data_IF_541584450271
#
_entry.id   IF_541584450271
#
_cell.length_a   1.000
_cell.length_b   1.000
_cell.length_c   1.000
_cell.angle_alpha   90.00
_cell.angle_beta   90.00
_cell.angle_gamma   90.00
#
_symmetry.space_group_name_H-M   'P 1'
#
loop_
_entity.id
_entity.type
_entity.pdbx_description
1 polymer ?
#
# COMPACT_ATOMS: atom_id res chain seq x y z
N UNK A 1 8.93 35.07 48.17
CA UNK A 1 9.46 34.73 46.55
C UNK A 1 9.65 33.30 46.65
N UNK A 2 9.39 32.81 47.77
CA UNK A 2 9.79 30.95 47.93
C UNK A 2 8.63 29.93 47.28
N UNK A 3 7.35 30.74 47.15
CA UNK A 3 6.49 29.65 46.57
C UNK A 3 5.96 29.56 45.42
N UNK A 4 6.40 30.56 44.52
CA UNK A 4 6.89 30.48 42.75
C UNK A 4 7.76 29.77 42.42
N UNK A 5 9.17 29.14 43.09
CA UNK A 5 10.16 28.34 42.66
C UNK A 5 9.50 27.05 43.00
N UNK A 6 9.08 26.53 43.92
CA UNK A 6 8.14 25.54 44.01
C UNK A 6 6.98 24.53 43.30
N UNK A 7 6.03 25.70 42.61
CA UNK A 7 5.01 25.62 41.39
C UNK A 7 6.13 25.12 40.04
N UNK A 8 7.59 25.66 39.86
CA UNK A 8 7.54 25.68 38.36
C UNK A 8 8.17 24.14 38.64
N UNK A 9 8.97 23.75 39.63
CA UNK A 9 10.02 22.66 40.04
C UNK A 9 8.68 21.79 39.63
N UNK A 10 7.63 21.74 40.40
CA UNK A 10 6.66 20.66 40.25
C UNK A 10 6.06 20.34 39.06
N UNK A 11 6.07 21.38 37.90
CA UNK A 11 5.45 21.58 36.67
C UNK A 11 6.40 20.99 35.58
N UNK A 12 7.60 21.54 36.01
CA UNK A 12 8.87 20.16 35.49
C UNK A 12 9.14 18.76 35.66
N UNK A 13 8.66 18.57 36.82
CA UNK A 13 8.51 16.97 37.55
C UNK A 13 7.65 16.53 36.64
N UNK A 14 6.04 17.00 36.64
CA UNK A 14 5.07 16.26 36.05
C UNK A 14 5.76 16.78 34.77
N UNK A 15 5.95 17.01 34.02
CA UNK A 15 6.27 17.30 32.35
C UNK A 15 7.56 16.19 32.09
N UNK A 16 8.49 15.89 33.07
CA UNK A 16 9.17 14.79 32.64
C UNK A 16 8.77 13.52 33.30
N UNK A 17 7.61 12.90 34.12
CA UNK A 17 7.24 12.41 34.26
C UNK A 17 6.43 12.01 33.29
N UNK A 18 5.39 12.53 32.64
CA UNK A 18 4.57 12.25 31.41
C UNK A 18 5.08 12.38 30.20
N UNK A 19 6.52 13.02 30.07
CA UNK A 19 7.63 12.22 28.59
C UNK A 19 8.52 11.24 28.87
N UNK A 20 8.15 10.87 30.23
CA UNK A 20 9.35 9.32 30.65
C UNK A 20 7.99 8.29 30.22
N UNK A 21 6.80 8.37 30.81
CA UNK A 21 5.56 7.15 30.80
C UNK A 21 5.27 7.54 28.68
N UNK A 22 5.45 8.43 27.90
CA UNK A 22 5.01 8.68 27.10
C UNK A 22 6.33 7.71 26.37
N UNK A 23 7.38 7.80 26.58
CA UNK A 23 8.76 7.27 26.54
C UNK A 23 8.14 5.82 26.42
N UNK A 24 7.93 5.75 27.71
CA UNK A 24 7.91 4.26 28.28
C UNK A 24 6.69 3.24 27.77
N UNK A 25 5.72 4.14 27.25
CA UNK A 25 4.22 3.39 26.34
C UNK A 25 5.09 3.49 25.12
N UNK A 26 5.68 4.33 24.43
CA UNK A 26 6.42 4.33 23.24
C UNK A 26 7.28 3.13 23.10
N UNK A 27 8.57 2.78 24.20
CA UNK A 27 9.14 2.13 23.57
C UNK A 27 8.94 0.49 23.63
N UNK A 28 7.86 0.10 24.94
CA UNK A 28 6.19 -0.83 25.04
C UNK A 28 6.11 -0.77 23.46
N UNK A 29 5.31 -0.39 23.00
CA UNK A 29 5.29 -0.45 21.43
C UNK A 29 5.86 -0.92 20.76
N UNK A 30 7.00 -0.40 20.83
CA UNK A 30 8.22 -0.77 19.66
C UNK A 30 8.50 -1.88 20.25
N UNK A 31 9.05 -2.39 21.34
CA UNK A 31 9.02 -3.85 21.60
C UNK A 31 7.96 -5.16 21.33
N UNK A 32 7.00 -4.70 21.48
CA UNK A 32 5.62 -5.26 20.93
C UNK A 32 5.56 -5.40 19.61
N UNK A 33 5.70 -4.47 18.90
CA UNK A 33 5.56 -4.38 17.28
C UNK A 33 7.25 -5.47 16.86
N UNK A 34 8.07 -5.19 17.30
CA UNK A 34 8.74 -6.23 16.83
C UNK A 34 8.82 -7.71 17.01
N UNK A 35 7.84 -7.92 18.24
CA UNK A 35 7.98 -9.46 19.26
C UNK A 35 6.99 -10.18 17.81
N UNK A 36 5.84 -9.25 18.00
CA UNK A 36 4.90 -9.87 17.11
C UNK A 36 5.68 -9.71 15.45
N UNK A 37 6.31 -8.80 14.74
CA UNK A 37 6.54 -8.80 13.55
C UNK A 37 7.71 -10.26 13.38
N UNK A 38 8.57 -10.46 14.89
CA UNK A 38 9.57 -11.97 14.52
C UNK A 38 8.16 -13.07 14.64
N UNK A 39 7.22 -13.02 15.33
CA UNK A 39 6.68 -14.06 15.91
C UNK A 39 5.45 -14.37 14.38
N UNK A 40 5.60 -13.28 13.34
CA UNK A 40 5.16 -13.64 12.03
C UNK A 40 6.27 -14.19 11.28
N UNK A 41 7.31 -13.82 11.13
CA UNK A 41 8.23 -14.24 10.06
C UNK A 41 8.52 -15.64 10.56
N UNK A 42 8.88 -16.22 11.71
CA UNK A 42 9.05 -17.26 12.19
C UNK A 42 8.24 -18.03 12.16
N UNK A 43 7.15 -17.82 12.04
CA UNK A 43 5.77 -18.73 11.50
C UNK A 43 5.70 -19.97 10.96
N UNK A 44 5.51 -21.16 10.96
CA UNK A 44 5.58 -22.26 9.95
C UNK A 44 4.35 -22.12 9.02
N UNK A 45 3.97 -21.32 8.30
CA UNK A 45 2.72 -21.27 7.74
C UNK A 45 3.64 -21.63 6.40
N UNK A 46 2.79 -22.04 5.28
CA UNK A 46 1.52 -22.41 5.58
C UNK A 46 0.85 -24.01 6.16
N UNK A 47 1.48 -24.73 6.60
CA UNK A 47 1.84 -26.23 7.88
C UNK A 47 0.71 -25.87 8.64
N UNK A 48 1.03 -24.82 9.13
CA UNK A 48 0.37 -24.46 10.32
C UNK A 48 -0.72 -23.12 10.37
N UNK A 49 -1.97 -22.90 10.36
CA UNK A 49 -2.80 -21.71 10.65
C UNK A 49 -1.83 -20.80 11.10
N UNK A 50 -2.04 -19.40 10.68
CA UNK A 50 -1.25 -18.21 11.41
C UNK A 50 -2.60 -17.69 12.45
N UNK A 51 -3.52 -17.71 12.23
CA UNK A 51 -4.98 -17.09 12.55
C UNK A 51 -4.88 -17.48 14.37
N UNK A 52 -4.84 -18.76 14.87
CA UNK A 52 -4.52 -19.49 16.53
C UNK A 52 -3.39 -18.53 16.63
N UNK A 53 -2.20 -18.16 16.38
CA UNK A 53 -1.26 -17.65 16.96
C UNK A 53 -1.11 -16.37 17.34
N UNK A 54 -1.97 -15.69 16.24
CA UNK A 54 -1.93 -14.33 16.25
C UNK A 54 -3.20 -14.00 17.21
N UNK A 55 -4.40 -14.77 17.40
CA UNK A 55 -5.30 -14.64 18.61
C UNK A 55 -4.72 -14.88 19.66
N UNK A 56 -3.62 -15.67 19.85
CA UNK A 56 -3.08 -15.63 21.44
C UNK A 56 -2.09 -14.93 21.75
N UNK A 57 -1.81 -14.35 20.82
CA UNK A 57 -0.03 -13.32 20.81
C UNK A 57 -1.05 -11.79 20.86
N UNK A 58 -2.41 -11.15 20.48
CA UNK A 58 -1.93 -10.19 19.87
C UNK A 58 -4.20 -9.86 20.95
N UNK A 59 -4.08 -9.43 21.87
CA UNK A 59 -5.34 -9.17 22.13
C UNK A 59 -6.46 -8.33 21.08
N UNK A 60 -7.34 -8.31 21.33
CA UNK A 60 -8.50 -7.57 20.11
C UNK A 60 -8.58 -6.19 20.42
N UNK A 61 -7.57 -5.16 21.43
CA UNK A 61 -7.87 -4.14 22.34
C UNK A 61 -6.36 -3.26 21.67
N UNK A 62 -5.21 -4.42 21.64
CA UNK A 62 -4.47 -3.62 20.96
C UNK A 62 -4.42 -3.59 19.15
N UNK A 63 -5.27 -3.46 18.64
CA UNK A 63 -5.26 -3.72 17.33
C UNK A 63 -6.01 -1.92 16.90
N UNK A 64 -5.30 -0.93 17.22
CA UNK A 64 -4.71 0.09 16.70
C UNK A 64 -4.28 0.28 15.28
N UNK A 65 -5.34 1.47 14.42
CA UNK A 65 -4.59 1.74 13.32
C UNK A 65 -2.75 2.04 13.23
N UNK A 66 -2.30 2.63 14.27
CA UNK A 66 -0.94 2.63 14.23
C UNK A 66 -0.06 1.11 14.78
N UNK A 67 -0.55 0.82 15.48
CA UNK A 67 -0.26 -0.97 15.46
C UNK A 67 0.10 -1.55 13.82
N UNK A 68 -1.18 -1.91 14.17
CA UNK A 68 -1.35 -2.63 12.45
C UNK A 68 -0.39 -1.94 11.38
N UNK A 69 -0.41 -0.57 11.31
CA UNK A 69 0.61 -0.22 10.43
C UNK A 69 2.28 -0.45 10.64
N UNK A 70 2.40 -0.24 12.15
CA UNK A 70 4.23 -0.27 12.07
C UNK A 70 3.87 -1.77 12.34
N UNK A 71 3.16 -2.95 12.82
CA UNK A 71 3.90 -4.29 12.54
C UNK A 71 3.69 -4.63 10.79
N UNK A 72 3.09 -4.12 9.81
CA UNK A 72 2.97 -3.85 8.18
C UNK A 72 4.55 -3.71 7.77
N UNK A 73 4.66 -2.63 8.54
CA UNK A 73 5.58 -1.18 8.29
C UNK A 73 7.38 -2.15 7.86
N UNK A 74 7.12 -2.74 9.21
CA UNK A 74 8.23 -3.92 9.86
C UNK A 74 8.30 -5.09 8.59
N UNK A 75 7.59 -5.60 8.38
CA UNK A 75 7.04 -6.76 7.20
C UNK A 75 7.04 -6.09 6.26
N UNK A 76 7.00 -5.22 5.32
CA UNK A 76 7.61 -4.34 4.37
C UNK A 76 9.11 -4.25 3.99
N UNK A 77 9.46 -3.96 5.23
CA UNK A 77 10.80 -3.24 5.28
C UNK A 77 11.75 -4.59 5.24
N UNK A 78 11.16 -5.69 5.82
CA UNK A 78 11.65 -7.25 6.18
C UNK A 78 11.76 -7.71 4.56
N UNK A 79 11.17 -7.35 3.75
CA UNK A 79 10.82 -7.95 2.33
C UNK A 79 10.16 -9.89 3.00
N UNK A 80 9.47 -9.36 4.20
CA UNK A 80 8.71 -10.50 4.76
C UNK A 80 7.73 -11.20 3.55
N UNK A 81 7.52 -12.80 3.91
CA UNK A 81 6.41 -13.88 3.41
C UNK A 81 4.93 -12.68 3.36
N UNK A 82 4.32 -12.61 2.02
CA UNK A 82 3.24 -11.70 1.29
C UNK A 82 1.99 -12.71 1.84
N UNK A 83 1.80 -13.86 2.18
CA UNK A 83 0.65 -14.57 2.45
C UNK A 83 0.40 -14.65 4.27
N UNK A 84 1.86 -14.10 4.81
CA UNK A 84 1.71 -14.13 6.44
C UNK A 84 1.46 -12.61 6.53
N UNK A 85 2.14 -11.90 5.88
CA UNK A 85 1.41 -10.43 5.96
C UNK A 85 -0.33 -10.15 5.72
N UNK A 86 -0.56 -10.98 4.67
CA UNK A 86 -2.05 -11.35 4.54
C UNK A 86 -2.93 -11.59 5.56
N UNK A 87 -2.24 -12.72 5.91
CA UNK A 87 -3.34 -13.49 6.93
C UNK A 87 -3.46 -12.73 8.54
N UNK A 88 -2.17 -11.62 8.83
CA UNK A 88 -1.99 -10.75 9.79
C UNK A 88 -3.36 -9.47 9.60
N UNK A 89 -3.21 -8.86 7.90
CA UNK A 89 -4.15 -8.06 7.79
C UNK A 89 -5.80 -8.28 7.50
N UNK A 90 -5.54 -10.01 7.49
CA UNK A 90 -7.47 -10.57 7.15
C UNK A 90 -7.61 -10.57 8.71
N UNK A 91 -6.61 -10.93 9.27
CA UNK A 91 -6.90 -10.93 11.62
C UNK A 91 -7.49 -9.68 11.74
N UNK A 92 -6.54 -8.61 11.24
CA UNK A 92 -6.90 -7.17 12.42
C UNK A 92 -8.15 -6.78 11.85
N UNK A 93 -8.74 -6.90 10.33
CA UNK A 93 -9.95 -6.48 9.92
C UNK A 93 -10.82 -7.78 10.57
N UNK A 94 -11.08 -8.62 11.62
CA UNK A 94 -11.71 -9.27 12.15
C UNK A 94 -12.12 -8.11 13.47
N UNK A 95 -11.44 -7.73 13.84
CA UNK A 95 -11.70 -6.94 14.98
C UNK A 95 -12.70 -5.91 14.74
N UNK A 96 -13.81 -5.55 15.52
CA UNK A 96 -14.08 -4.31 15.57
C UNK A 96 -14.08 -3.22 15.86
N UNK A 97 -12.85 -2.84 16.87
CA UNK A 97 -12.07 -1.88 17.25
C UNK A 97 -11.40 -1.26 16.49
N UNK A 98 -10.42 -2.10 15.68
CA UNK A 98 -10.17 -1.92 14.73
C UNK A 98 -10.51 -1.17 12.88
N UNK A 99 -10.13 0.02 13.19
CA UNK A 99 -10.44 1.16 11.87
C UNK A 99 -9.34 0.88 10.97
N UNK A 100 -9.32 0.06 9.74
CA UNK A 100 -8.28 -0.13 9.03
C UNK A 100 -8.15 1.31 8.18
N UNK A 101 -6.82 1.88 7.51
CA UNK A 101 -6.11 2.85 7.07
C UNK A 101 -5.56 2.39 5.62
N UNK A 102 -5.42 3.77 4.47
CA UNK A 102 -4.99 3.55 3.23
C UNK A 102 -3.23 2.96 3.54
N UNK A 103 -2.66 2.81 4.72
CA UNK A 103 -1.52 2.66 4.68
C UNK A 103 -1.02 1.25 5.02
N UNK A 104 -2.02 0.65 6.06
CA UNK A 104 -1.95 -0.71 6.17
C UNK A 104 -2.44 -1.59 4.64
N UNK A 105 -3.66 -0.99 4.29
CA UNK A 105 -4.02 -1.61 3.23
C UNK A 105 -3.03 -1.67 1.78
N UNK A 106 -2.48 -0.32 1.90
CA UNK A 106 -1.60 -0.21 0.61
C UNK A 106 -0.24 -0.93 0.54
N UNK A 107 0.32 -0.78 1.58
CA UNK A 107 1.50 -1.97 2.15
C UNK A 107 1.26 -3.44 1.91
N UNK A 108 0.01 -4.13 2.88
CA UNK A 108 -0.43 -5.42 2.29
C UNK A 108 -0.14 -5.68 1.40
N UNK A 109 -1.00 -5.25 0.33
CA UNK A 109 -1.23 -4.94 -1.27
C UNK A 109 0.03 -5.01 -1.97
N UNK A 110 1.02 -4.27 -1.50
CA UNK A 110 2.23 -4.43 -2.20
C UNK A 110 3.11 -4.87 -1.55
N UNK A 111 3.29 -5.68 -0.59
CA UNK A 111 4.09 -7.19 0.07
C UNK A 111 3.20 -7.99 -1.28
N UNK A 112 2.15 -8.74 -1.10
CA UNK A 112 1.49 -9.39 -2.12
C UNK A 112 1.79 -9.25 -3.62
N UNK A 113 1.62 -8.03 -4.25
CA UNK A 113 2.21 -7.79 -5.69
C UNK A 113 3.52 -8.12 -5.63
N UNK A 114 4.41 -7.70 -5.01
CA UNK A 114 5.98 -7.43 -4.47
C UNK A 114 6.69 -9.45 -5.13
N UNK A 115 5.57 -10.44 -4.26
CA UNK A 115 5.96 -11.39 -4.12
C UNK A 115 4.91 -12.59 -5.21
N UNK A 116 4.47 -11.32 -6.54
CA UNK A 116 3.53 -11.81 -7.34
C UNK A 116 2.33 -13.08 -7.01
N UNK A 117 1.73 -13.00 -5.57
CA UNK A 117 0.73 -13.48 -5.41
C UNK A 117 -0.65 -12.81 -5.62
N UNK A 118 -0.83 -12.54 -7.37
CA UNK A 118 -1.48 -11.84 -7.60
C UNK A 118 -3.27 -11.69 -7.48
N UNK A 119 -3.71 -13.18 -7.05
CA UNK A 119 -4.81 -13.57 -6.71
C UNK A 119 -5.55 -12.87 -5.29
N UNK A 120 -4.40 -13.06 -4.79
CA UNK A 120 -4.76 -12.83 -3.22
C UNK A 120 -4.59 -11.29 -2.64
N UNK A 121 -4.05 -10.23 -4.17
CA UNK A 121 -4.06 -9.10 -3.83
C UNK A 121 -5.33 -8.64 -4.80
N UNK A 122 -5.77 -9.50 -5.78
CA UNK A 122 -7.16 -9.40 -6.12
C UNK A 122 -8.24 -9.52 -5.07
N UNK A 123 -8.18 -10.42 -4.33
CA UNK A 123 -9.77 -11.15 -3.27
C UNK A 123 -8.90 -9.71 -2.14
N UNK A 124 -7.95 -9.13 -1.75
CA UNK A 124 -7.63 -8.36 -0.80
C UNK A 124 -8.37 -6.97 -1.22
N UNK A 125 -8.57 -6.43 -2.71
CA UNK A 125 -9.09 -5.21 -3.24
C UNK A 125 -10.37 -5.64 -2.93
N UNK A 126 -10.93 -6.56 -3.13
CA UNK A 126 -12.36 -7.19 -3.88
C UNK A 126 -13.17 -6.83 -1.67
N UNK A 127 -12.22 -7.79 -1.13
CA UNK A 127 -12.77 -7.66 -0.14
C UNK A 127 -12.71 -6.12 0.56
N UNK A 128 -11.64 -5.47 0.79
CA UNK A 128 -11.65 -4.16 0.49
C UNK A 128 -12.84 -3.20 -0.18
N UNK A 129 -13.37 -3.35 -1.56
CA UNK A 129 -14.60 -2.79 -2.04
C UNK A 129 -15.41 -2.93 -1.40
N UNK A 130 -15.79 -4.17 -0.85
CA UNK A 130 -17.18 -4.62 0.10
C UNK A 130 -17.11 -4.01 1.26
N UNK A 131 -16.23 -3.97 2.10
CA UNK A 131 -15.74 -3.63 3.86
C UNK A 131 -15.77 -2.22 3.88
N UNK A 132 -14.81 -1.36 2.70
CA UNK A 132 -13.63 -0.52 3.10
C UNK A 132 -13.86 0.38 1.69
N UNK A 133 -14.79 0.61 1.21
CA UNK A 133 -14.41 0.94 -0.01
C UNK A 133 -13.85 2.22 -0.51
N UNK A 134 -13.64 3.12 0.51
CA UNK A 134 -12.72 4.53 0.54
C UNK A 134 -11.35 4.48 0.93
N UNK A 135 -11.11 3.53 0.78
CA UNK A 135 -9.43 2.87 0.76
C UNK A 135 -8.69 2.30 -0.15
N UNK A 136 -9.88 2.59 -1.48
CA UNK A 136 -9.31 2.38 -2.76
C UNK A 136 -8.99 3.21 -3.42
N UNK A 137 -7.50 3.44 -3.88
CA UNK A 137 -6.94 4.84 -4.59
C UNK A 137 -6.53 4.37 -5.52
N UNK A 138 -6.02 5.75 -6.38
CA UNK A 138 -5.23 5.72 -7.07
C UNK A 138 -3.96 5.02 -7.28
N UNK A 139 -3.31 5.05 -6.05
CA UNK A 139 -2.32 4.76 -5.34
C UNK A 139 -2.08 2.84 -5.06
N UNK A 140 -3.47 2.64 -4.75
CA UNK A 140 -3.56 1.00 -4.62
C UNK A 140 -3.53 0.58 -6.29
N UNK A 141 -4.35 0.66 -7.16
CA UNK A 141 -4.20 0.68 -8.51
C UNK A 141 -2.86 0.79 -9.00
N UNK A 142 -2.09 1.92 -8.52
CA UNK A 142 -1.03 1.91 -9.51
C UNK A 142 0.35 0.64 -8.68
N UNK A 143 -0.18 0.55 -7.53
CA UNK A 143 0.95 -0.91 -6.95
C UNK A 143 0.34 -1.65 -8.26
N UNK A 144 -0.51 -2.54 -8.04
CA UNK A 144 -1.09 -3.39 -8.70
C UNK A 144 -0.86 -3.66 -10.20
N UNK A 145 -1.26 -2.45 -11.09
CA UNK A 145 -1.14 -2.16 -12.47
C UNK A 145 0.63 -2.20 -12.53
N UNK A 146 1.61 -1.70 -11.83
CA UNK A 146 3.06 -1.52 -12.05
C UNK A 146 3.58 -2.69 -11.79
N UNK A 147 2.92 -3.86 -11.02
CA UNK A 147 3.61 -5.01 -10.51
C UNK A 147 2.92 -5.82 -11.51
N UNK A 148 2.06 -6.09 -12.20
CA UNK A 148 1.28 -6.61 -13.31
C UNK A 148 2.23 -6.25 -14.21
N UNK A 149 2.39 -5.27 -14.67
CA UNK A 149 3.23 -4.52 -16.02
C UNK A 149 4.54 -5.41 -15.74
N UNK A 150 5.60 -5.48 -15.18
CA UNK A 150 6.72 -6.16 -14.43
C UNK A 150 6.92 -7.58 -14.79
N UNK A 151 5.72 -8.04 -14.20
CA UNK A 151 5.78 -9.89 -14.38
C UNK A 151 5.22 -10.00 -15.28
N UNK A 152 4.01 -9.57 -15.91
CA UNK A 152 2.70 -10.12 -16.94
C UNK A 152 3.07 -9.62 -17.95
N UNK A 153 2.15 -10.20 -19.00
CA UNK A 153 1.76 -9.21 -20.38
C UNK A 153 1.47 -8.17 -20.51
N UNK A 154 1.55 -7.61 -21.67
CA UNK A 154 0.67 -6.30 -21.63
C UNK A 154 -1.03 -6.45 -21.76
N UNK A 155 -1.18 -7.52 -22.47
CA UNK A 155 -2.57 -7.91 -22.82
C UNK A 155 -3.07 -8.22 -21.23
N UNK A 156 -2.37 -8.89 -20.44
CA UNK A 156 -2.80 -9.28 -19.05
C UNK A 156 -2.71 -7.41 -18.19
N UNK A 157 -2.20 -6.94 -18.72
CA UNK A 157 -1.84 -5.65 -18.20
C UNK A 157 -3.10 -4.81 -18.27
N UNK A 158 -3.60 -4.66 -19.43
CA UNK A 158 -4.68 -4.32 -20.22
C UNK A 158 -5.91 -5.10 -19.67
N UNK A 159 -6.00 -6.13 -19.52
CA UNK A 159 -7.00 -7.29 -18.88
C UNK A 159 -7.28 -6.86 -16.89
N UNK A 160 -6.05 -6.27 -16.91
CA UNK A 160 -6.16 -5.73 -15.04
C UNK A 160 -6.60 -4.26 -14.96
N UNK A 161 -6.55 -3.44 -16.14
CA UNK A 161 -7.09 -2.03 -15.90
C UNK A 161 -8.51 -2.01 -16.16
N UNK A 162 -8.98 -3.12 -17.14
CA UNK A 162 -10.30 -3.45 -17.43
C UNK A 162 -10.86 -3.95 -16.24
N UNK A 163 -10.43 -4.90 -15.46
CA UNK A 163 -11.31 -5.21 -14.14
C UNK A 163 -10.96 -4.19 -13.21
N UNK A 164 -9.79 -3.60 -12.97
CA UNK A 164 -10.26 -2.26 -12.24
C UNK A 164 -11.64 -0.89 -12.11
N UNK A 165 -11.66 -1.04 -13.59
CA UNK A 165 -12.98 -0.29 -14.03
C UNK A 165 -13.95 -0.75 -13.66
N UNK A 166 -14.22 -2.24 -14.06
CA UNK A 166 -15.69 -2.90 -14.14
C UNK A 166 -15.84 -3.84 -12.46
N UNK A 167 -14.91 -3.87 -11.98
CA UNK A 167 -15.16 -5.19 -10.86
C UNK A 167 -14.67 -4.23 -9.99
N UNK A 168 -13.79 -3.87 -9.79
CA UNK A 168 -13.12 -3.08 -8.17
C UNK A 168 -13.50 -1.76 -7.61
N UNK A 169 -13.46 -0.73 -9.09
CA UNK A 169 -13.79 0.69 -8.92
C UNK A 169 -15.60 0.44 -9.43
N UNK A 170 -15.85 -0.42 -9.76
CA UNK A 170 -17.43 -0.45 -10.33
C UNK A 170 -18.36 0.81 -10.40
N UNK A 171 -18.83 1.70 -11.34
CA UNK A 171 -19.43 2.90 -10.92
C UNK A 171 -18.68 3.73 -10.76
N UNK A 172 -17.35 3.75 -10.70
CA UNK A 172 -16.60 5.18 -11.17
C UNK A 172 -16.37 5.22 -12.33
N UNK A 173 -16.49 6.23 -13.42
CA UNK A 173 -16.06 6.33 -14.48
C UNK A 173 -14.69 6.49 -14.38
N UNK A 174 -13.95 5.82 -14.95
CA UNK A 174 -12.10 6.21 -15.17
C UNK A 174 -12.26 7.19 -16.02
N UNK A 175 -11.47 8.14 -15.73
CA UNK A 175 -10.88 9.53 -16.60
C UNK A 175 -9.51 10.00 -16.82
N UNK A 176 -9.18 10.85 -16.72
CA UNK A 176 -7.71 11.13 -17.34
C UNK A 176 -6.50 10.66 -16.15
N UNK A 177 -7.01 10.34 -15.06
CA UNK A 177 -5.58 9.85 -13.81
C UNK A 177 -5.62 8.53 -13.82
N UNK A 178 -7.02 7.75 -13.63
CA UNK A 178 -6.48 6.30 -13.91
C UNK A 178 -5.80 5.98 -14.94
N UNK A 179 -6.07 6.47 -15.99
CA UNK A 179 -5.37 5.97 -17.54
C UNK A 179 -3.46 6.67 -17.28
N UNK A 180 -3.37 7.90 -16.57
CA UNK A 180 -1.99 8.18 -16.26
C UNK A 180 -1.77 7.11 -14.97
N UNK A 181 -2.36 6.72 -14.46
CA UNK A 181 -1.68 5.88 -13.82
C UNK A 181 -0.94 4.44 -14.49
N UNK A 182 -2.23 4.09 -15.73
CA UNK A 182 -1.96 2.68 -16.52
C UNK A 182 -0.50 3.06 -17.54
N UNK A 183 -0.13 4.09 -17.28
CA UNK A 183 0.77 4.90 -18.58
C UNK A 183 2.32 4.60 -17.78
N UNK A 184 1.76 5.13 -16.23
CA UNK A 184 3.00 5.11 -15.64
C UNK A 184 3.22 3.83 -15.53
N UNK A 185 2.42 2.60 -15.02
CA UNK A 185 2.60 1.68 -15.29
C UNK A 185 3.84 0.80 -15.81
N UNK A 186 3.56 1.03 -17.44
CA UNK A 186 4.32 0.43 -18.31
C UNK A 186 5.70 1.52 -18.39
N UNK A 187 5.27 2.77 -18.32
CA UNK A 187 7.11 3.61 -18.03
C UNK A 187 7.71 3.49 -17.45
N UNK A 188 7.22 3.37 -16.05
CA UNK A 188 8.17 2.64 -14.61
C UNK A 188 9.05 1.37 -14.90
N UNK A 189 8.38 0.43 -15.85
CA UNK A 189 8.68 -0.31 -16.24
C UNK A 189 9.72 -0.87 -17.71
N UNK A 190 10.21 0.40 -18.16
CA UNK A 190 10.87 0.78 -19.28
C UNK A 190 9.90 0.31 -20.56
N UNK A 191 8.90 -0.10 -20.35
CA UNK A 191 7.76 -0.60 -21.33
C UNK A 191 7.54 0.41 -22.56
N UNK A 192 8.43 1.27 -23.01
CA UNK A 192 7.82 2.77 -23.71
C UNK A 192 7.31 2.25 -25.24
N UNK A 193 7.33 0.85 -25.49
CA UNK A 193 6.54 0.53 -26.92
C UNK A 193 5.02 0.35 -26.88
N UNK A 194 4.71 -0.48 -25.24
CA UNK A 194 3.33 -0.23 -24.79
C UNK A 194 2.88 0.79 -24.69
N UNK A 195 3.37 1.53 -23.25
CA UNK A 195 2.71 2.51 -23.31
C UNK A 195 2.90 3.45 -24.23
N UNK A 196 3.09 3.75 -25.29
CA UNK A 196 2.82 4.29 -26.60
C UNK A 196 1.72 3.24 -27.25
N UNK A 197 1.86 2.35 -27.46
CA UNK A 197 0.79 1.14 -27.43
C UNK A 197 -0.89 1.94 -27.03
N UNK A 198 -0.49 1.52 -25.69
CA UNK A 198 -1.73 1.87 -24.63
C UNK A 198 -2.23 3.68 -25.16
N UNK A 199 -1.27 4.28 -25.24
CA UNK A 199 -1.62 5.93 -25.75
C UNK A 199 -2.33 5.58 -26.85
N UNK A 200 -2.39 5.37 -27.72
CA UNK A 200 -2.97 5.21 -29.38
C UNK A 200 -4.45 5.04 -29.01
N UNK A 201 -4.09 3.44 -28.46
CA UNK A 201 -5.42 2.73 -28.20
C UNK A 201 -6.31 3.84 -27.52
N UNK A 202 -6.26 4.91 -26.39
CA UNK A 202 -6.77 5.25 -25.39
C UNK A 202 -7.24 6.61 -25.16
N UNK A 203 -6.00 7.29 -25.82
CA UNK A 203 -6.24 9.04 -26.04
C UNK A 203 -7.20 8.98 -26.13
N UNK A 204 -7.96 8.57 -27.10
CA UNK A 204 -10.01 8.83 -27.52
C UNK A 204 -10.76 8.67 -26.86
N UNK A 205 -10.43 8.01 -25.50
CA UNK A 205 -11.07 7.99 -24.35
C UNK A 205 -11.14 8.37 -23.46
N UNK A 206 -9.67 8.95 -23.09
CA UNK A 206 -9.08 10.10 -21.56
C UNK A 206 -8.26 10.88 -22.69
N UNK A 207 -9.42 12.41 -22.20
CA UNK A 207 -8.29 13.94 -22.69
C UNK A 207 -7.11 14.27 -21.73
N UNK A 208 -6.44 13.25 -22.84
CA UNK A 208 -4.67 13.24 -22.45
C UNK A 208 -4.39 14.94 -21.63
N UNK A 209 -3.62 15.23 -20.69
CA UNK A 209 -3.51 16.39 -20.56
C UNK A 209 -2.46 16.63 -20.25
N UNK A 210 -1.55 17.26 -19.91
CA UNK A 210 -0.42 18.20 -19.28
C UNK A 210 0.39 16.92 -18.51
N UNK A 211 0.02 15.91 -17.62
CA UNK A 211 0.45 15.41 -16.79
C UNK A 211 0.49 13.88 -17.94
N UNK A 212 -0.22 13.55 -18.43
CA UNK A 212 0.18 12.81 -19.57
C UNK A 212 1.51 12.58 -20.37
N UNK A 213 1.44 13.42 -21.09
CA UNK A 213 2.44 14.03 -22.00
C UNK A 213 3.58 14.01 -20.76
N UNK A 214 3.94 14.40 -19.77
CA UNK A 214 4.72 14.71 -19.03
C UNK A 214 5.07 13.42 -18.57
N UNK A 215 3.99 12.13 -18.08
CA UNK A 215 4.80 10.86 -18.40
C UNK A 215 4.93 10.15 -18.89
N UNK A 216 4.88 10.55 -20.65
CA UNK A 216 5.30 10.01 -21.34
C UNK A 216 6.66 10.49 -21.94
N UNK A 217 7.33 12.07 -22.11
CA UNK A 217 8.36 12.58 -21.95
C UNK A 217 9.23 11.86 -20.90
N UNK A 218 8.61 11.57 -19.82
CA UNK A 218 9.77 11.36 -18.69
C UNK A 218 10.42 10.26 -19.06
N UNK A 219 9.61 9.20 -19.71
CA UNK A 219 9.19 7.50 -19.70
C UNK A 219 10.32 7.12 -21.38
N UNK A 220 10.18 7.77 -22.25
CA UNK A 220 11.19 7.99 -23.31
C UNK A 220 12.64 8.30 -22.74
N UNK A 221 13.00 9.69 -22.08
CA UNK A 221 13.99 10.20 -21.65
C UNK A 221 14.95 8.89 -20.94
N UNK A 222 14.08 8.71 -19.96
CA UNK A 222 14.73 7.31 -19.35
C UNK A 222 15.07 6.02 -19.85
N UNK A 223 14.18 5.47 -21.21
CA UNK A 223 14.66 4.58 -21.80
C UNK A 223 15.26 4.66 -23.00
N UNK A 224 16.39 6.22 -22.89
CA UNK A 224 17.31 6.27 -24.01
C UNK A 224 16.73 5.99 -25.63
N UNK A 225 15.45 6.42 -25.68
CA UNK A 225 14.86 6.44 -26.74
C UNK A 225 14.64 8.06 -27.76
N UNK A 226 15.85 8.93 -27.68
CA UNK A 226 15.89 10.33 -27.89
C UNK A 226 14.73 10.76 -29.22
N UNK A 227 14.86 9.55 -30.40
CA UNK A 227 13.87 9.77 -31.13
C UNK A 227 12.38 10.01 -31.64
N UNK A 228 12.13 9.96 -30.08
CA UNK A 228 10.24 9.90 -30.14
C UNK A 228 9.57 11.23 -29.60
N UNK A 229 10.90 12.00 -29.14
CA UNK A 229 10.38 13.64 -28.84
C UNK A 229 9.57 14.09 -29.77
N UNK A 230 9.73 14.24 -31.26
CA UNK A 230 9.22 14.59 -32.26
C UNK A 230 8.07 14.09 -32.41
N UNK A 231 7.12 12.89 -32.16
CA UNK A 231 6.02 12.59 -32.55
C UNK A 231 4.82 12.11 -31.48
N UNK A 232 5.13 13.05 -30.14
CA UNK A 232 4.27 13.10 -29.24
C UNK A 232 3.47 14.56 -29.32
N UNK A 233 4.48 15.06 -29.94
CA UNK A 233 3.90 16.67 -30.23
C UNK A 233 3.17 16.61 -31.61
N UNK A 234 2.79 15.36 -32.13
CA UNK A 234 2.05 15.74 -33.49
C UNK A 234 0.48 14.86 -33.79
#
# INVERSE_FOLDING_TARGET
MLLKNRSIQFNRFLHLDQKLNILWLHYSSETEIERITRIINDHPFPDKPLNPTLGSQIPPAALSSPFVENVLGRLFAAHSNGLKAYEFFQYSLLSNQYVPSSDAFEKTLHILTRMRYFDKAWELMERIKQTHRSLLTLKSMSIMLSRIAKFQSYEDTLEAFGRMETEIFSGIKFGTDEFNVLLRAFCTQRQMKEARSVFNKLHSRFSSNTKTMNILLLGFKESGDVTCNRAVLS
#
